data_IF_435339956292
#
_entry.id   IF_435339956292
#
_cell.length_a   1.000
_cell.length_b   1.000
_cell.length_c   1.000
_cell.angle_alpha   90.00
_cell.angle_beta   90.00
_cell.angle_gamma   90.00
#
_symmetry.space_group_name_H-M   'P 1'
#
loop_
_entity.id
_entity.type
_entity.pdbx_description
1 polymer ?
#
# COMPACT_ATOMS: atom_id res chain seq x y z
N UNK A 1 5.52 7.80 -13.30
CA UNK A 1 5.21 8.00 -12.41
C UNK A 1 5.84 7.24 -10.81
N UNK A 2 6.52 8.35 -10.05
CA UNK A 2 6.66 7.84 -8.82
C UNK A 2 5.66 7.52 -7.90
N UNK A 3 5.63 6.48 -7.30
CA UNK A 3 4.89 6.18 -6.87
C UNK A 3 5.44 6.01 -4.83
N UNK A 4 4.66 5.69 -3.75
CA UNK A 4 5.08 4.99 -2.94
C UNK A 4 3.86 3.91 -2.67
N UNK A 5 4.90 2.24 -2.51
CA UNK A 5 4.35 1.06 -2.62
C UNK A 5 4.17 0.63 -1.53
N UNK A 6 3.60 -0.07 -1.09
CA UNK A 6 2.82 -0.47 0.39
C UNK A 6 2.52 -1.62 0.30
N UNK A 7 3.18 -2.99 0.66
CA UNK A 7 2.84 -4.47 1.18
C UNK A 7 2.62 -4.71 2.32
N UNK A 8 1.67 -5.69 2.35
CA UNK A 8 1.54 -5.64 3.62
C UNK A 8 2.29 -6.62 4.87
N UNK A 9 2.89 -6.13 5.72
CA UNK A 9 4.11 -6.58 6.66
C UNK A 9 5.51 -6.12 6.49
N UNK A 10 5.45 -5.26 4.98
CA UNK A 10 6.70 -4.44 5.16
C UNK A 10 6.90 -2.84 5.34
N UNK A 11 8.13 -2.69 5.09
CA UNK A 11 8.29 -1.08 5.12
C UNK A 11 7.67 -0.59 3.64
N UNK A 12 7.31 0.65 3.38
CA UNK A 12 6.86 1.22 1.87
C UNK A 12 7.97 1.40 1.45
N UNK A 13 8.33 1.53 -0.33
CA UNK A 13 8.91 1.67 -0.76
C UNK A 13 9.02 2.34 -2.18
N UNK A 14 9.67 2.78 -3.00
CA UNK A 14 9.24 3.69 -3.68
C UNK A 14 9.38 3.34 -5.01
N UNK A 15 8.87 3.25 -6.09
CA UNK A 15 8.31 2.34 -7.04
C UNK A 15 8.05 3.63 -8.10
N UNK A 16 8.55 2.88 -9.48
CA UNK A 16 7.70 3.71 -10.77
C UNK A 16 6.61 2.96 -11.42
N UNK A 17 5.85 3.49 -11.77
CA UNK A 17 4.49 3.01 -12.16
C UNK A 17 3.92 3.62 -13.77
N UNK A 18 4.36 2.86 -14.75
CA UNK A 18 3.58 3.67 -16.10
C UNK A 18 2.46 3.07 -16.62
N UNK A 19 1.00 3.87 -16.73
CA UNK A 19 0.45 2.91 -17.09
C UNK A 19 -0.35 1.99 -16.72
N UNK A 20 -1.64 2.47 -16.84
CA UNK A 20 -2.98 1.46 -16.12
C UNK A 20 -2.48 0.18 -15.66
N UNK A 21 -1.81 -0.36 -16.83
CA UNK A 21 -1.84 -1.88 -17.09
C UNK A 21 -0.45 -2.29 -15.77
N UNK A 22 0.47 -1.34 -15.28
CA UNK A 22 1.62 -1.24 -14.22
C UNK A 22 0.68 -1.51 -13.03
N UNK A 23 -0.25 -0.43 -12.81
CA UNK A 23 -0.80 0.01 -11.75
C UNK A 23 -2.04 -1.07 -11.45
N UNK A 24 -2.47 -1.76 -12.31
CA UNK A 24 -3.14 -3.00 -11.89
C UNK A 24 -2.46 -4.00 -11.43
N UNK A 25 -1.65 -4.52 -11.78
CA UNK A 25 -0.46 -5.60 -11.90
C UNK A 25 0.03 -4.94 -10.32
N UNK A 26 0.12 -4.05 -9.79
CA UNK A 26 0.86 -3.30 -8.92
C UNK A 26 0.04 -4.01 -7.43
N UNK A 27 -1.39 -3.30 -7.95
CA UNK A 27 -2.21 -4.04 -6.50
C UNK A 27 -2.87 -5.27 -6.82
N UNK A 28 -2.80 -6.02 -7.80
CA UNK A 28 -2.83 -7.34 -8.19
C UNK A 28 -5.05 -7.40 -8.58
N UNK A 29 -5.41 -6.06 -9.39
CA UNK A 29 -6.74 -6.06 -9.71
C UNK A 29 -7.04 -5.09 -10.87
N UNK A 30 -8.39 -4.61 -10.43
CA UNK A 30 -8.71 -3.47 -10.68
C UNK A 30 -8.83 -1.95 -9.97
N UNK A 31 -8.43 -1.07 -10.14
CA UNK A 31 -7.91 0.28 -9.55
C UNK A 31 -9.25 0.44 -8.80
N UNK A 32 -9.26 1.00 -7.93
CA UNK A 32 -9.87 1.98 -7.17
C UNK A 32 -8.79 3.29 -6.25
N UNK A 33 -9.44 4.72 -6.53
CA UNK A 33 -8.59 5.57 -6.07
C UNK A 33 -9.54 5.48 -4.52
N UNK A 34 -8.91 5.66 -3.04
CA UNK A 34 -9.77 6.35 -2.31
C UNK A 34 -9.01 7.78 -1.66
N UNK A 35 -9.19 8.51 -1.29
CA UNK A 35 -9.08 9.69 -0.92
C UNK A 35 -8.57 10.34 0.71
N UNK A 36 -8.17 9.54 1.81
CA UNK A 36 -8.17 9.21 3.08
C UNK A 36 -7.59 10.57 3.60
N UNK A 37 -6.48 11.43 3.16
CA UNK A 37 -6.06 12.17 3.33
C UNK A 37 -6.04 13.93 2.43
N UNK A 38 -5.98 14.62 3.39
CA UNK A 38 -6.16 16.01 3.41
C UNK A 38 -5.26 16.79 2.21
N UNK A 39 -4.22 16.16 1.97
CA UNK A 39 -3.56 16.66 0.90
C UNK A 39 -3.93 16.12 -0.60
N UNK A 40 -3.25 16.40 -1.54
CA UNK A 40 -3.69 16.12 -2.60
C UNK A 40 -2.75 15.16 -3.40
N UNK A 41 -3.18 14.03 -2.60
CA UNK A 41 -2.73 12.47 -2.91
C UNK A 41 -3.92 11.63 -2.77
N UNK A 42 -3.74 10.14 -4.06
CA UNK A 42 -4.63 9.10 -3.76
C UNK A 42 -4.11 7.74 -3.11
N UNK A 43 -4.81 7.32 -2.71
CA UNK A 43 -4.35 5.82 -1.96
C UNK A 43 -5.31 5.11 -3.25
N UNK A 44 -4.08 4.10 -3.98
CA UNK A 44 -4.70 3.47 -5.39
C UNK A 44 -4.52 1.71 -4.54
N UNK A 45 -5.88 1.28 -4.80
CA UNK A 45 -5.84 -0.38 -4.15
C UNK A 45 -6.49 -0.93 -5.09
N UNK A 46 -6.64 -2.23 -5.05
CA UNK A 46 -7.64 -3.06 -5.58
C UNK A 46 -9.18 -2.90 -4.98
N UNK A 47 -9.86 -2.90 -5.96
CA UNK A 47 -11.42 -2.70 -5.84
C UNK A 47 -12.52 -3.77 -5.11
N UNK A 48 -11.30 -5.10 -4.47
CA UNK A 48 -11.99 -5.76 -4.10
C UNK A 48 -11.40 -5.87 -2.79
N UNK A 49 -10.95 -4.77 -2.07
CA UNK A 49 -9.96 -5.37 -1.16
C UNK A 49 -10.64 -5.28 0.40
N UNK A 50 -11.76 -5.73 0.39
CA UNK A 50 -12.14 -5.86 1.66
C UNK A 50 -12.72 -7.42 1.60
N UNK A 51 -12.58 -8.03 0.97
CA UNK A 51 -13.01 -9.42 0.28
C UNK A 51 -11.76 -10.26 0.57
N UNK A 52 -10.31 -9.73 1.18
CA UNK A 52 -9.14 -10.68 1.54
C UNK A 52 -8.74 -10.46 2.72
N UNK A 53 -9.52 -10.49 3.86
CA UNK A 53 -9.53 -10.34 5.04
C UNK A 53 -7.84 -10.59 5.72
N UNK A 54 -7.27 -11.69 5.07
CA UNK A 54 -6.08 -12.33 6.00
C UNK A 54 -4.75 -11.56 4.86
N UNK A 55 -4.83 -10.53 4.24
CA UNK A 55 -4.05 -9.67 3.78
C UNK A 55 -4.15 -8.17 3.98
N UNK A 56 -4.68 -8.15 5.14
CA UNK A 56 -4.68 -6.67 5.85
C UNK A 56 -3.35 -6.21 5.66
N UNK A 57 -3.58 -5.01 5.31
CA UNK A 57 -2.21 -4.12 5.02
C UNK A 57 -2.32 -3.08 6.50
N UNK A 58 -2.85 -1.66 6.00
CA UNK A 58 -2.82 -0.26 6.78
C UNK A 58 -4.01 -0.14 6.70
N UNK A 59 -4.75 0.48 8.20
CA UNK A 59 -5.79 1.03 8.54
C UNK A 59 -5.71 2.45 7.90
N UNK A 60 -6.43 2.99 7.75
CA UNK A 60 -6.44 3.99 7.26
C UNK A 60 -7.79 5.16 7.59
N UNK A 61 -7.25 6.36 7.57
CA UNK A 61 -7.64 8.07 8.07
C UNK A 61 -9.02 8.24 7.27
N UNK A 62 -10.07 8.83 7.99
CA UNK A 62 -10.93 9.16 6.96
C UNK A 62 -12.64 8.56 6.79
N UNK A 63 -12.80 7.38 7.31
CA UNK A 63 -13.46 6.75 7.46
C UNK A 63 -13.76 5.46 6.61
N UNK A 64 -12.72 5.37 5.78
CA UNK A 64 -12.47 4.14 5.50
C UNK A 64 -11.76 3.14 5.93
N UNK A 65 -11.61 2.97 7.10
CA UNK A 65 -11.20 1.67 7.73
C UNK A 65 -10.13 1.25 7.47
N UNK A 66 -9.75 0.65 6.57
CA UNK A 66 -8.12 -0.41 5.91
C UNK A 66 -8.27 -0.77 4.68
N UNK A 67 -7.02 -1.17 4.24
CA UNK A 67 -6.67 -1.52 2.70
C UNK A 67 -5.88 -3.17 2.98
N UNK A 68 -6.70 -4.19 2.02
CA UNK A 68 -6.13 -5.47 2.36
C UNK A 68 -5.78 -5.20 0.92
N UNK A 69 -4.49 -5.94 0.67
CA UNK A 69 -3.35 -6.24 -0.35
C UNK A 69 -2.46 -4.80 0.24
N UNK A 70 -1.84 -5.24 -1.47
CA UNK A 70 -0.70 -4.07 -1.45
C UNK A 70 -1.51 -2.80 -2.00
N UNK A 71 -1.39 -1.76 -1.78
CA UNK A 71 -1.76 -0.43 -2.43
C UNK A 71 -0.21 0.52 -2.72
N UNK A 72 -0.51 1.83 -3.20
CA UNK A 72 0.30 2.57 -3.53
C UNK A 72 -0.54 4.25 -3.51
N UNK A 73 0.25 5.27 -3.24
CA UNK A 73 0.37 6.28 -3.07
C UNK A 73 0.66 7.33 -3.93
N UNK A 74 -0.06 8.15 -4.76
CA UNK A 74 0.19 8.52 -5.29
C UNK A 74 -0.40 10.23 -5.72
N UNK A 75 0.40 11.33 -6.32
CA UNK A 75 -0.09 12.29 -6.46
C UNK A 75 -1.15 12.33 -7.35
N UNK A 76 -1.89 13.51 -7.55
CA UNK A 76 -3.65 14.48 -7.64
C UNK A 76 -3.22 15.16 -8.66
N UNK A 77 -2.87 15.26 -10.12
CA UNK A 77 -2.43 16.09 -11.26
C UNK A 77 -3.99 16.87 -11.26
N UNK A 78 -3.72 18.24 -12.40
CA UNK A 78 -5.22 18.39 -12.68
C UNK A 78 -6.29 17.01 -13.17
N UNK A 79 -5.75 16.69 -13.77
CA UNK A 79 -6.51 15.74 -14.66
C UNK A 79 -6.23 13.74 -14.10
N UNK A 80 -5.65 13.65 -13.39
CA UNK A 80 -4.82 12.14 -13.76
C UNK A 80 -3.54 11.81 -12.57
N UNK A 81 -3.68 10.89 -12.00
CA UNK A 81 -2.75 10.99 -10.53
C UNK A 81 -1.25 11.01 -11.49
N UNK A 82 -0.51 11.69 -10.72
CA UNK A 82 1.17 11.99 -10.85
C UNK A 82 1.87 11.19 -9.80
N UNK A 83 3.12 11.70 -9.83
CA UNK A 83 4.11 11.57 -9.08
C UNK A 83 4.08 12.03 -7.84
N UNK A 84 4.32 11.46 -6.59
CA UNK A 84 4.15 12.10 -5.05
C UNK A 84 5.09 13.40 -5.73
N UNK A 85 5.78 14.46 -4.83
CA UNK A 85 6.91 15.44 -4.57
C UNK A 85 7.48 14.77 -3.76
N UNK A 86 9.19 14.91 -3.74
CA UNK A 86 9.63 14.54 -2.63
C UNK A 86 9.30 14.82 -1.01
N UNK A 87 8.46 15.89 -0.83
CA UNK A 87 7.79 16.16 0.44
C UNK A 87 6.62 15.34 0.50
N UNK A 88 6.00 14.88 -0.46
CA UNK A 88 4.90 13.56 0.07
C UNK A 88 5.55 12.23 0.13
N UNK A 89 6.20 12.23 -0.53
CA UNK A 89 6.79 10.42 -0.57
C UNK A 89 7.80 10.41 1.28
N UNK A 90 8.40 11.73 1.40
CA UNK A 90 8.80 11.84 3.09
C UNK A 90 7.82 11.45 3.83
N UNK A 91 6.69 12.44 3.72
CA UNK A 91 5.39 12.17 4.87
C UNK A 91 4.81 10.96 4.93
N UNK A 92 4.22 10.18 3.49
CA UNK A 92 3.72 9.09 3.81
C UNK A 92 4.71 7.65 3.46
N UNK A 93 6.05 7.72 3.51
CA UNK A 93 7.06 7.27 4.04
C UNK A 93 6.93 6.84 5.77
N UNK A 94 6.75 7.71 6.43
CA UNK A 94 6.60 8.01 7.20
C UNK A 94 5.00 7.52 8.03
N UNK A 95 4.27 8.04 7.20
CA UNK A 95 2.68 7.75 7.95
C UNK A 95 2.51 6.22 8.31
N UNK A 96 3.78 5.38 6.52
CA UNK A 96 2.87 3.99 6.40
C UNK A 96 4.34 2.68 6.69
N UNK A 97 5.15 3.69 7.58
CA UNK A 97 6.09 3.17 8.19
C UNK A 97 6.18 1.78 9.06
N UNK A 98 5.30 1.41 9.99
CA UNK A 98 4.94 0.45 10.74
C UNK A 98 3.84 -0.43 9.95
N UNK A 99 3.97 -1.87 10.14
CA UNK A 99 3.40 -2.77 9.59
C UNK A 99 1.86 -3.12 10.34
N UNK A 100 1.00 -3.36 9.69
CA UNK A 100 -0.13 -3.58 10.93
C UNK A 100 -0.54 -4.99 11.21
N UNK A 101 -0.56 -5.39 12.43
CA UNK A 101 -1.04 -6.89 12.18
C UNK A 101 -3.04 -6.43 13.06
N UNK A 102 -4.45 -7.22 11.99
CA UNK A 102 -5.33 -6.86 12.07
C UNK A 102 -6.08 -7.96 13.32
N UNK A 103 -6.20 -7.63 14.62
CA UNK A 103 -7.00 -8.26 15.77
C UNK A 103 -8.39 -8.79 15.19
N UNK A 104 -8.75 -7.68 14.86
CA UNK A 104 -10.42 -7.86 14.86
C UNK A 104 -11.04 -6.76 14.09
N UNK A 105 -12.46 -6.58 13.98
CA UNK A 105 -12.87 -5.46 13.37
C UNK A 105 -14.23 -4.90 14.62
N UNK A 106 -13.99 -3.95 14.80
CA UNK A 106 -15.55 -2.93 15.52
C UNK A 106 -16.04 -2.25 14.97
N UNK A 107 -16.80 -2.19 14.85
CA UNK A 107 -18.10 -0.84 14.44
C UNK A 107 -17.70 -0.49 13.17
N UNK A 108 -17.43 -1.61 12.33
CA UNK A 108 -16.79 -1.69 10.97
C UNK A 108 -15.09 -0.89 10.29
N UNK A 109 -14.94 -0.73 12.13
CA UNK A 109 -13.39 -0.19 12.15
C UNK A 109 -12.13 -1.26 12.96
N UNK A 110 -11.87 -1.71 11.74
CA UNK A 110 -10.05 -2.59 12.25
C UNK A 110 -9.41 -2.11 13.30
N UNK A 111 -8.83 -3.03 14.38
CA UNK A 111 -8.41 -2.84 15.61
C UNK A 111 -7.32 -3.83 15.02
N UNK A 112 -5.96 -2.86 15.38
CA UNK A 112 -4.76 -3.23 14.94
C UNK A 112 -3.70 -3.22 15.85
N UNK A 113 -2.55 -3.61 15.69
CA UNK A 113 -1.46 -3.13 16.48
C UNK A 113 -0.53 -2.85 15.56
N UNK A 114 0.44 -1.79 15.98
CA UNK A 114 1.56 -2.16 14.96
C UNK A 114 3.06 -2.85 15.60
N UNK A 115 3.37 -3.10 14.15
CA UNK A 115 5.29 -4.56 14.60
C UNK A 115 5.78 -3.32 13.78
N UNK A 116 7.09 -3.70 14.10
CA UNK A 116 8.27 -3.75 13.27
C UNK A 116 8.21 -4.46 11.73
N UNK A 117 8.82 -3.63 10.43
CA UNK A 117 7.90 -3.95 9.36
C UNK A 117 9.13 -5.11 8.89
N UNK A 118 9.30 -5.84 7.94
CA UNK A 118 10.33 -6.45 7.05
C UNK A 118 10.09 -4.94 6.06
N UNK A 119 12.26 -4.81 5.73
CA UNK A 119 12.25 -4.01 5.02
C UNK A 119 11.96 -5.14 3.27
N UNK A 120 11.82 -4.62 2.47
CA UNK A 120 11.77 -4.99 1.53
C UNK A 120 12.82 -6.17 0.87
N UNK A 121 14.03 -5.54 1.06
CA UNK A 121 15.16 -5.82 0.42
C UNK A 121 15.29 -7.09 1.48
N UNK A 122 14.94 -6.91 2.79
CA UNK A 122 15.26 -7.93 3.69
C UNK A 122 14.26 -8.99 3.65
N UNK A 123 13.04 -9.62 3.03
CA UNK A 123 12.60 -10.48 2.25
C UNK A 123 13.02 -11.65 2.10
N UNK A 124 13.24 -12.77 3.06
CA UNK A 124 14.05 -13.75 2.52
C UNK A 124 13.66 -14.27 1.27
N UNK A 125 15.01 -14.55 0.37
CA UNK A 125 14.60 -15.15 -1.14
C UNK A 125 14.55 -16.25 -1.06
N UNK A 126 12.71 -16.77 -1.19
CA UNK A 126 12.41 -18.32 -2.02
C UNK A 126 13.81 -18.57 -3.01
N UNK A 127 14.59 -19.54 -2.63
CA UNK A 127 15.35 -19.83 -3.07
C UNK A 127 15.33 -20.60 -4.36
N UNK A 128 14.51 -20.29 -4.09
CA UNK A 128 14.62 -20.58 -4.94
C UNK A 128 14.08 -20.38 -5.16
N UNK A 129 14.31 -21.39 -5.20
CA UNK A 129 14.71 -21.78 -5.07
C UNK A 129 14.58 -21.61 -5.51
N UNK A 130 14.98 -21.90 -5.73
CA UNK A 130 15.38 -21.95 -5.59
C UNK A 130 15.79 -21.31 -6.21
N UNK A 131 15.80 -22.02 -6.40
CA UNK A 131 16.37 -21.95 -6.08
C UNK A 131 16.82 -22.46 -6.30
N UNK A 132 16.58 -22.79 -6.29
CA UNK A 132 17.56 -22.35 -6.17
C UNK A 132 17.52 -22.21 -6.37
N UNK A 133 17.65 -22.38 -6.06
CA UNK A 133 18.08 -22.39 -6.08
C UNK A 133 17.74 -22.47 -6.39
N UNK A 134 17.53 -22.59 -6.41
CA UNK A 134 18.60 -22.91 -6.02
C UNK A 134 17.99 -22.67 -6.08
#
# INVERSE_FOLDING_TARGET
MKVLMVEPGTAPYEKELNGLHEMQAAVGGLIQAIYPFEDKVAVVCDDERMLKPNEFNRSMPGGYGGVFGPFFVCGLGEDDFTSLTPQQMEVYKKQFHHAEILLGIKDNTPVTIRVEPFKKRDVPKREHPDTPEH
#
